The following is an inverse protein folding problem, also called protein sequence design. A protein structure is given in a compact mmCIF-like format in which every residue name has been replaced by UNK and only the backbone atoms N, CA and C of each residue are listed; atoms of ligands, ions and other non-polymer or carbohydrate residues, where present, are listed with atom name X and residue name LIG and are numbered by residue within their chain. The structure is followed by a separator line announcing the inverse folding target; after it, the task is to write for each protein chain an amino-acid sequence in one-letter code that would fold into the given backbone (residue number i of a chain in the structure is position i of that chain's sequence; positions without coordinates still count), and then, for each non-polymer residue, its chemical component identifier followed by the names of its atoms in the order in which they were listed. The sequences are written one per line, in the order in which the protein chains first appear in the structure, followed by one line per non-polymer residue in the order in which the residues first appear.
data_IF_360078664056
#
_entry.id   IF_360078664056
#
_cell.length_a   1.000
_cell.length_b   1.000
_cell.length_c   1.000
_cell.angle_alpha   90.00
_cell.angle_beta   90.00
_cell.angle_gamma   90.00
#
_symmetry.space_group_name_H-M   'P 1'
#
loop_
_entity.id
_entity.type
_entity.pdbx_description
1 polymer ?
#
# COMPACT_ATOMS: atom_id res chain seq x y z
N UNK A 1 50.89 13.85 -44.64
CA UNK A 1 51.30 12.84 -43.68
C UNK A 1 50.42 12.70 -42.01
N UNK A 2 50.09 11.53 -41.80
CA UNK A 2 49.38 11.73 -40.49
C UNK A 2 48.34 11.28 -40.60
N UNK A 3 48.23 9.52 -41.10
CA UNK A 3 47.14 8.57 -40.75
C UNK A 3 46.53 8.34 -39.51
N UNK A 4 45.86 8.86 -39.20
CA UNK A 4 45.14 8.54 -37.91
C UNK A 4 45.20 7.17 -38.08
N UNK A 5 45.57 6.44 -37.11
CA UNK A 5 45.25 4.92 -37.02
C UNK A 5 44.30 4.49 -35.69
N UNK A 6 43.09 3.72 -36.16
CA UNK A 6 41.81 3.51 -34.96
C UNK A 6 42.48 2.33 -33.90
N UNK A 7 42.89 1.82 -32.81
CA UNK A 7 42.55 0.95 -32.53
C UNK A 7 41.38 0.92 -32.19
N UNK A 8 40.52 0.27 -32.47
CA UNK A 8 39.26 -0.67 -32.33
C UNK A 8 39.47 -1.17 -31.36
N UNK A 9 39.82 -1.24 -29.72
CA UNK A 9 39.61 -2.30 -28.86
C UNK A 9 38.39 -3.21 -28.84
N UNK A 10 38.02 -3.68 -29.30
CA UNK A 10 36.77 -4.68 -28.85
C UNK A 10 36.47 -5.35 -27.62
N UNK A 11 36.18 -4.59 -26.64
CA UNK A 11 36.18 -4.52 -25.36
C UNK A 11 35.12 -5.84 -25.13
N UNK A 12 35.22 -7.36 -25.24
CA UNK A 12 34.34 -8.06 -25.13
C UNK A 12 33.81 -7.94 -24.00
N UNK A 13 32.72 -7.61 -23.31
CA UNK A 13 31.79 -7.72 -22.27
C UNK A 13 30.90 -8.97 -22.33
N UNK A 14 31.90 -9.66 -21.20
CA UNK A 14 30.93 -10.86 -21.06
C UNK A 14 30.12 -10.02 -19.82
N UNK A 15 29.02 -9.86 -20.25
CA UNK A 15 27.76 -9.54 -19.25
C UNK A 15 27.12 -10.85 -18.98
N UNK A 16 27.69 -11.54 -17.40
CA UNK A 16 27.34 -12.29 -16.53
C UNK A 16 25.68 -11.38 -16.57
N UNK A 17 24.67 -12.19 -16.88
CA UNK A 17 23.18 -11.80 -16.29
C UNK A 17 23.30 -12.37 -14.91
N UNK A 18 23.45 -11.85 -13.52
CA UNK A 18 23.05 -12.27 -12.54
C UNK A 18 21.38 -12.42 -13.00
N UNK A 19 20.85 -13.35 -12.51
CA UNK A 19 19.61 -13.54 -12.45
C UNK A 19 18.99 -12.40 -11.28
N UNK A 20 18.65 -11.64 -11.18
CA UNK A 20 18.35 -11.03 -9.94
C UNK A 20 17.19 -11.46 -10.03
N UNK A 21 16.59 -12.13 -9.01
CA UNK A 21 15.00 -12.90 -9.01
C UNK A 21 14.21 -11.82 -8.74
N UNK A 22 13.33 -11.25 -9.81
CA UNK A 22 12.18 -10.71 -9.30
C UNK A 22 10.59 -11.07 -8.35
N UNK A 23 11.69 -10.41 -6.93
CA UNK A 23 10.29 -11.15 -6.07
C UNK A 23 9.02 -10.35 -6.39
N UNK A 24 7.74 -11.11 -7.19
CA UNK A 24 6.53 -10.45 -7.54
C UNK A 24 6.59 -10.00 -6.00
N UNK A 25 6.04 -8.66 -5.92
CA UNK A 25 5.69 -7.89 -5.00
C UNK A 25 4.49 -8.72 -4.21
N UNK A 26 4.00 -8.61 -3.21
CA UNK A 26 2.75 -9.21 -2.75
C UNK A 26 1.76 -8.73 -3.34
N UNK A 27 0.48 -9.71 -3.59
CA UNK A 27 -0.25 -8.87 -3.75
C UNK A 27 -1.29 -8.42 -2.66
N UNK A 28 -2.04 -7.08 -3.20
CA UNK A 28 -2.36 -6.08 -2.17
C UNK A 28 -3.58 -7.02 -1.73
N UNK A 29 -4.04 -6.78 -0.21
CA UNK A 29 -5.24 -7.52 0.62
C UNK A 29 -6.70 -6.81 -0.11
N UNK A 30 -7.74 -7.81 0.24
CA UNK A 30 -9.02 -7.26 -0.05
C UNK A 30 -9.43 -5.76 0.41
N UNK A 31 -8.87 -5.50 2.06
CA UNK A 31 -8.96 -4.51 2.57
C UNK A 31 -8.04 -2.96 2.47
N UNK A 32 -7.07 -3.35 1.83
CA UNK A 32 -6.34 -2.53 0.81
C UNK A 32 -6.72 -1.97 0.02
N UNK A 33 -7.37 -2.83 -1.33
CA UNK A 33 -7.96 -2.37 -2.06
C UNK A 33 -9.25 -1.54 -1.83
N UNK A 34 -9.70 -2.08 -1.04
CA UNK A 34 -10.97 -1.42 -0.77
C UNK A 34 -10.59 0.11 0.34
N UNK A 35 -9.50 -0.05 0.99
CA UNK A 35 -9.37 1.46 1.51
C UNK A 35 -8.70 2.36 0.39
N UNK A 36 -7.87 2.01 -0.45
CA UNK A 36 -7.26 2.66 -1.56
C UNK A 36 -7.76 3.34 -2.21
N UNK A 37 -9.15 2.61 -2.81
CA UNK A 37 -10.24 3.12 -3.49
C UNK A 37 -11.21 3.72 -3.36
N UNK A 38 -11.61 3.77 -1.94
CA UNK A 38 -12.66 4.73 -1.64
C UNK A 38 -12.60 5.69 -0.60
N UNK A 39 -11.41 4.97 0.83
CA UNK A 39 -11.34 5.69 2.08
C UNK A 39 -10.64 7.11 1.67
N UNK A 40 -9.80 7.03 0.75
CA UNK A 40 -8.61 8.40 0.45
C UNK A 40 -9.61 9.14 -1.05
N UNK A 41 -10.84 8.50 -1.32
CA UNK A 41 -11.30 9.49 -2.38
C UNK A 41 -12.04 10.68 -2.00
N UNK A 42 -12.02 11.16 -0.79
CA UNK A 42 -12.75 12.88 -0.51
C UNK A 42 -11.11 13.14 0.30
N UNK A 43 -10.82 12.73 1.03
CA UNK A 43 -9.91 12.75 2.04
C UNK A 43 -8.44 12.44 1.60
N UNK A 44 -6.92 12.92 2.38
CA UNK A 44 -5.83 12.35 2.26
C UNK A 44 -5.59 11.24 3.79
N UNK A 45 -4.61 10.52 3.74
CA UNK A 45 -3.94 9.90 4.85
C UNK A 45 -4.13 10.54 6.47
N UNK A 46 -3.99 11.72 6.34
CA UNK A 46 -3.92 12.61 7.68
C UNK A 46 -4.94 12.52 8.63
N UNK A 47 -6.28 11.85 8.18
CA UNK A 47 -7.32 11.62 8.66
C UNK A 47 -7.25 10.50 9.76
N UNK A 48 -6.10 9.62 10.17
CA UNK A 48 -5.49 8.64 10.79
C UNK A 48 -4.73 9.45 12.02
N UNK A 49 -4.07 10.70 12.11
CA UNK A 49 -3.08 11.10 12.94
C UNK A 49 -3.65 12.88 13.27
N UNK A 50 -4.38 12.70 12.69
CA UNK A 50 -4.72 14.38 12.89
C UNK A 50 -5.44 14.40 14.59
N UNK A 51 -5.16 15.62 15.08
CA UNK A 51 -5.42 16.04 16.39
C UNK A 51 -7.67 16.09 16.47
N UNK A 52 -7.99 14.63 16.98
CA UNK A 52 -8.97 14.76 17.23
C UNK A 52 -9.87 13.58 16.58
N UNK A 53 -8.36 12.34 16.34
CA UNK A 53 -8.49 10.68 16.09
C UNK A 53 -9.69 10.24 17.46
N UNK A 54 -10.51 10.08 16.60
CA UNK A 54 -11.93 8.70 17.39
C UNK A 54 -11.77 7.28 17.70
N UNK A 55 -10.40 6.66 17.22
CA UNK A 55 -10.21 5.19 17.18
C UNK A 55 -8.75 5.37 18.51
N UNK A 56 -9.24 4.26 19.69
CA UNK A 56 -8.32 4.18 20.93
C UNK A 56 -8.67 2.41 20.57
N UNK A 57 -9.08 1.78 20.27
CA UNK A 57 -9.16 0.06 20.23
C UNK A 57 -9.69 -0.17 19.13
N UNK A 58 -9.86 -1.63 18.69
CA UNK A 58 -10.30 -2.25 17.37
C UNK A 58 -11.77 -2.35 17.59
N UNK A 59 -13.08 -2.29 18.49
CA UNK A 59 -14.03 -1.58 18.15
C UNK A 59 -14.21 -0.63 17.74
N UNK A 60 -13.42 0.56 18.12
CA UNK A 60 -13.69 1.71 17.73
C UNK A 60 -13.23 2.00 16.24
N UNK A 61 -12.09 1.37 15.69
CA UNK A 61 -11.68 1.27 14.29
C UNK A 61 -12.51 0.53 13.67
N UNK A 62 -13.27 -0.57 13.59
CA UNK A 62 -14.29 -0.72 13.04
C UNK A 62 -15.83 -0.37 12.95
N UNK A 63 -16.01 0.79 14.33
CA UNK A 63 -17.16 1.58 14.14
C UNK A 63 -16.75 2.32 13.21
N UNK A 64 -15.67 3.22 13.06
CA UNK A 64 -15.25 4.30 12.09
C UNK A 64 -15.35 4.08 10.86
N UNK A 65 -14.55 2.52 10.24
CA UNK A 65 -14.91 2.32 9.36
C UNK A 65 -16.34 1.53 8.77
N UNK A 66 -17.29 1.14 9.20
CA UNK A 66 -18.38 1.16 8.98
C UNK A 66 -19.10 2.43 8.93
N UNK A 67 -19.32 3.71 9.80
CA UNK A 67 -19.52 4.99 9.82
C UNK A 67 -19.55 5.91 8.56
N UNK A 68 -17.99 5.41 7.94
CA UNK A 68 -17.08 6.13 6.87
C UNK A 68 -17.83 5.15 4.93
N UNK A 69 -18.13 3.94 5.26
CA UNK A 69 -18.37 3.50 4.13
C UNK A 69 -20.17 3.50 4.10
N UNK A 70 -20.84 3.62 5.18
CA UNK A 70 -22.09 3.94 5.24
C UNK A 70 -22.13 5.42 4.88
N UNK A 71 -21.36 6.31 5.02
CA UNK A 71 -21.72 7.96 4.23
C UNK A 71 -21.42 8.13 3.00
N UNK A 72 -20.44 6.99 2.72
CA UNK A 72 -20.07 6.71 1.33
C UNK A 72 -21.33 5.92 0.40
N UNK A 73 -22.09 5.13 0.50
CA UNK A 73 -23.16 4.62 0.11
C UNK A 73 -22.80 3.32 -0.48
N UNK A 74 -21.35 2.72 0.41
CA UNK A 74 -20.61 1.52 -0.22
C UNK A 74 -21.34 0.23 0.11
N UNK A 75 -21.85 0.17 1.09
CA UNK A 75 -22.80 -1.17 1.03
C UNK A 75 -21.84 -2.37 1.59
N UNK A 76 -21.00 -2.09 2.46
CA UNK A 76 -19.57 -3.11 3.00
C UNK A 76 -20.59 -3.87 3.66
N UNK A 77 -20.11 -5.54 3.35
CA UNK A 77 -20.28 -6.46 4.40
C UNK A 77 -19.86 -6.57 5.88
N UNK A 78 -20.13 -7.11 7.00
CA UNK A 78 -19.14 -7.19 8.15
C UNK A 78 -17.85 -7.57 8.03
N UNK A 79 -17.70 -8.44 6.93
CA UNK A 79 -16.20 -9.17 6.77
C UNK A 79 -15.37 -8.20 5.98
N UNK A 80 -15.67 -7.05 4.87
CA UNK A 80 -14.91 -6.17 4.25
C UNK A 80 -15.14 -5.20 5.16
N UNK A 81 -16.02 -5.04 6.38
CA UNK A 81 -15.55 -3.73 7.31
C UNK A 81 -14.13 -4.29 7.63
N UNK A 82 -14.20 -5.51 8.63
CA UNK A 82 -12.89 -5.89 9.20
C UNK A 82 -11.94 -6.33 8.61
N UNK A 83 -11.94 -6.44 7.17
CA UNK A 83 -10.39 -6.53 6.52
C UNK A 83 -10.09 -5.02 6.26
N UNK A 84 -11.06 -4.07 6.03
CA UNK A 84 -10.41 -2.82 5.86
C UNK A 84 -9.71 -2.25 7.44
N UNK A 85 -10.49 -2.93 8.26
CA UNK A 85 -10.54 -2.31 9.77
C UNK A 85 -8.39 -2.96 10.06
N UNK A 86 -8.44 -4.39 9.50
CA UNK A 86 -7.33 -5.25 9.42
C UNK A 86 -6.13 -4.68 9.12
N UNK A 87 -6.49 -3.94 7.78
CA UNK A 87 -5.51 -2.89 7.20
C UNK A 87 -5.02 -2.15 7.33
N UNK A 88 -6.07 -1.16 7.90
CA UNK A 88 -5.68 -0.25 8.92
C UNK A 88 -4.69 -0.51 10.11
N UNK A 89 -5.69 -0.94 10.46
CA UNK A 89 -4.34 -1.51 11.82
C UNK A 89 -3.12 -1.41 11.90
N UNK A 90 -2.87 -2.80 10.76
CA UNK A 90 -1.57 -2.89 10.59
C UNK A 90 -0.37 -1.87 10.17
N UNK A 91 -1.03 -0.76 9.25
CA UNK A 91 -0.38 0.16 8.57
C UNK A 91 -0.61 1.47 9.36
N UNK A 92 -1.42 1.74 10.65
CA UNK A 92 -1.72 2.73 11.13
C UNK A 92 -1.66 3.16 12.34
N UNK A 93 -2.87 1.89 12.77
CA UNK A 93 -3.05 2.13 14.28
C UNK A 93 -2.14 1.39 15.25
N UNK A 94 -1.94 -0.08 15.04
CA UNK A 94 -1.33 -0.66 16.11
C UNK A 94 -2.14 -1.52 16.90
N UNK A 95 -2.84 -1.54 16.89
CA UNK A 95 -4.38 -1.75 17.74
C UNK A 95 -4.19 -3.17 18.33
N UNK A 96 -4.19 -3.89 19.33
CA UNK A 96 -4.38 -5.16 20.25
C UNK A 96 -5.48 -5.58 19.71
N UNK A 97 -5.95 -6.43 18.88
CA UNK A 97 -7.37 -6.93 18.41
C UNK A 97 -7.83 -8.11 19.55
N UNK A 98 -9.28 -7.89 19.90
CA UNK A 98 -9.89 -8.65 21.07
C UNK A 98 -9.72 -10.12 20.53
#
# INVERSE_FOLDING_TARGET
MFRKWIPTVCFALFGSIADVGAQALPAPTRGELLYSTHCIACHDTQIHWRDKKLVTDWKSLQKEVRRWQELAGLGWSNEEIAQVAQYLNQRLYHLTPD
#
